data_IF_038932338015
#
_entry.id   IF_038932338015
#
_cell.length_a   1.000
_cell.length_b   1.000
_cell.length_c   1.000
_cell.angle_alpha   90.00
_cell.angle_beta   90.00
_cell.angle_gamma   90.00
#
_symmetry.space_group_name_H-M   'P 1'
#
loop_
_entity.id
_entity.type
_entity.pdbx_description
1 polymer ?
#
# COMPACT_ATOMS: atom_id res chain seq x y z
N UNK A 1 34.57 15.77 20.23
CA UNK A 1 35.43 14.66 20.04
C UNK A 1 35.68 13.99 21.66
N UNK A 2 35.02 14.81 22.77
CA UNK A 2 35.04 14.56 24.18
C UNK A 2 33.99 13.44 24.71
N UNK A 3 32.89 13.04 23.77
CA UNK A 3 31.83 12.14 23.43
C UNK A 3 32.62 10.93 23.90
N UNK A 4 33.47 10.74 22.89
CA UNK A 4 34.16 9.22 22.53
C UNK A 4 35.14 8.60 23.75
N UNK A 5 36.10 9.68 24.32
CA UNK A 5 36.50 9.27 25.05
C UNK A 5 36.03 8.82 26.40
N UNK A 6 34.50 9.14 26.74
CA UNK A 6 33.81 8.67 28.15
C UNK A 6 33.37 7.34 27.69
N UNK A 7 32.89 7.19 26.88
CA UNK A 7 32.54 5.11 26.58
C UNK A 7 33.79 4.79 26.68
N UNK A 8 34.37 4.69 25.92
CA UNK A 8 36.09 4.04 25.82
C UNK A 8 36.39 3.88 27.38
N UNK A 9 36.45 4.82 28.03
CA UNK A 9 37.34 4.95 29.63
C UNK A 9 36.00 3.45 30.49
N UNK A 10 34.85 3.92 30.55
CA UNK A 10 33.52 3.04 30.56
C UNK A 10 33.78 1.80 30.64
N UNK A 11 34.02 0.86 29.16
CA UNK A 11 34.03 -0.21 28.68
C UNK A 11 35.34 -0.10 28.87
N UNK A 12 36.81 0.26 29.44
CA UNK A 12 37.86 -0.30 29.67
C UNK A 12 37.97 -0.27 31.50
N UNK A 13 37.18 0.24 32.08
CA UNK A 13 37.08 -0.19 33.87
C UNK A 13 36.10 -1.00 33.59
N UNK A 14 35.47 -1.87 33.00
CA UNK A 14 34.58 -3.26 32.86
C UNK A 14 35.38 -4.54 32.72
N UNK A 15 36.42 -4.32 31.97
CA UNK A 15 37.26 -5.29 31.74
C UNK A 15 38.51 -5.48 32.58
N UNK A 16 38.66 -4.26 33.77
CA UNK A 16 39.64 -4.45 34.81
C UNK A 16 38.86 -5.14 36.25
N UNK A 17 37.22 -4.63 36.18
CA UNK A 17 36.83 -5.36 37.29
C UNK A 17 36.34 -6.67 37.31
N UNK A 18 36.43 -7.69 36.20
CA UNK A 18 36.71 -8.82 36.74
C UNK A 18 37.48 -10.05 37.02
N UNK A 19 38.24 -9.38 37.41
CA UNK A 19 39.36 -9.82 38.05
C UNK A 19 39.49 -10.20 40.03
N UNK A 20 38.39 -9.64 40.58
CA UNK A 20 38.14 -9.29 41.83
C UNK A 20 36.69 -10.19 42.49
N UNK A 21 36.81 -11.56 43.02
CA UNK A 21 35.81 -11.93 43.51
C UNK A 21 35.05 -11.40 44.14
N UNK A 22 33.30 -11.45 44.35
CA UNK A 22 32.60 -10.82 45.07
C UNK A 22 30.83 -10.38 44.70
N UNK A 23 29.95 -11.21 44.58
CA UNK A 23 28.67 -11.40 44.09
C UNK A 23 27.32 -10.45 44.58
N UNK A 24 27.80 -8.95 45.41
CA UNK A 24 26.57 -8.25 45.33
C UNK A 24 26.78 -6.40 44.92
N UNK A 25 27.65 -6.28 44.01
CA UNK A 25 28.05 -4.94 43.41
C UNK A 25 27.52 -5.24 42.07
N UNK A 26 27.68 -5.96 41.13
CA UNK A 26 27.29 -6.49 40.02
C UNK A 26 25.77 -6.13 39.48
N UNK A 27 24.72 -6.32 40.27
CA UNK A 27 23.45 -6.18 40.10
C UNK A 27 23.17 -4.75 40.01
N UNK A 28 23.65 -3.72 41.03
CA UNK A 28 23.21 -2.34 40.91
C UNK A 28 23.53 -1.22 39.95
N UNK A 29 25.17 -1.99 39.52
CA UNK A 29 25.44 -1.37 38.31
C UNK A 29 24.55 -1.66 37.42
N UNK A 30 24.11 -2.75 37.06
CA UNK A 30 23.80 -3.17 35.40
C UNK A 30 22.25 -2.69 35.66
N UNK A 31 21.31 -2.45 36.70
CA UNK A 31 20.32 -1.77 36.95
C UNK A 31 20.93 -0.24 36.47
N UNK A 32 21.52 0.05 36.71
CA UNK A 32 21.58 2.04 36.42
C UNK A 32 22.38 2.09 35.02
N UNK A 33 23.11 1.32 34.14
CA UNK A 33 23.29 1.18 33.19
C UNK A 33 22.19 1.02 31.96
N UNK A 34 21.32 0.16 32.19
CA UNK A 34 19.88 0.17 32.26
C UNK A 34 19.14 1.11 32.23
N UNK A 35 18.65 1.53 33.62
CA UNK A 35 18.09 3.04 33.66
C UNK A 35 18.06 3.69 32.55
N UNK A 36 19.80 4.38 32.64
CA UNK A 36 20.60 4.97 31.33
C UNK A 36 20.13 5.12 29.89
N UNK A 37 20.63 4.02 30.11
CA UNK A 37 19.74 3.29 28.81
C UNK A 37 18.82 3.13 28.21
N UNK A 38 17.61 2.67 29.06
CA UNK A 38 15.48 3.50 28.95
C UNK A 38 15.84 4.39 28.97
N UNK A 39 16.24 5.47 29.57
CA UNK A 39 15.60 6.81 29.52
C UNK A 39 16.53 7.18 28.44
N UNK A 40 17.66 6.97 27.52
CA UNK A 40 17.59 7.50 26.62
C UNK A 40 16.81 7.16 25.01
N UNK A 41 16.29 5.41 25.36
CA UNK A 41 15.77 4.87 24.22
C UNK A 41 14.11 5.47 24.54
N UNK A 42 13.26 5.91 25.59
CA UNK A 42 12.04 5.81 25.98
C UNK A 42 11.91 7.42 25.35
N UNK A 43 13.15 8.57 25.01
CA UNK A 43 12.76 9.80 24.17
C UNK A 43 13.47 9.90 22.74
N UNK A 44 13.36 8.59 22.55
CA UNK A 44 13.11 7.97 20.61
C UNK A 44 11.93 7.48 20.52
N UNK A 45 10.74 7.86 21.00
CA UNK A 45 9.39 7.58 20.25
C UNK A 45 9.63 7.46 18.62
N UNK A 46 10.01 6.49 17.67
CA UNK A 46 10.32 6.61 16.36
C UNK A 46 8.64 6.74 15.86
N UNK A 47 8.17 7.82 15.64
CA UNK A 47 6.94 7.74 15.50
C UNK A 47 7.03 6.86 13.75
N UNK A 48 6.56 5.34 13.75
CA UNK A 48 6.15 5.14 12.64
C UNK A 48 5.58 6.06 11.29
N UNK A 49 6.30 6.63 10.16
CA UNK A 49 5.35 7.41 9.88
C UNK A 49 4.42 6.41 9.34
N UNK A 50 3.13 7.39 9.56
CA UNK A 50 1.59 6.92 9.12
C UNK A 50 1.81 6.89 7.48
N UNK A 51 0.98 5.66 7.02
CA UNK A 51 1.31 5.36 5.49
C UNK A 51 0.06 6.73 5.22
N UNK A 52 -0.17 7.01 3.40
CA UNK A 52 -1.43 7.77 3.01
C UNK A 52 -2.31 6.87 2.91
N UNK A 53 -3.41 7.69 3.85
CA UNK A 53 -4.65 7.01 3.51
C UNK A 53 -5.84 7.56 2.29
N UNK A 54 -5.98 6.98 1.35
CA UNK A 54 -6.18 6.90 0.35
C UNK A 54 -7.68 6.79 0.10
N UNK A 55 -8.72 7.99 -0.05
CA UNK A 55 -10.52 7.33 -0.43
C UNK A 55 -10.53 6.31 -1.24
N UNK A 56 -11.66 5.78 -1.50
CA UNK A 56 -12.08 5.26 -2.42
C UNK A 56 -13.20 6.02 -3.18
N UNK A 57 -13.15 5.63 -4.84
CA UNK A 57 -13.71 6.35 -5.74
C UNK A 57 -14.31 5.87 -7.06
N UNK A 58 -15.75 6.26 -6.69
CA UNK A 58 -16.82 4.75 -7.60
C UNK A 58 -16.53 5.51 -9.04
N UNK A 59 -16.42 5.10 -10.28
CA UNK A 59 -16.40 5.24 -11.83
C UNK A 59 -17.89 5.31 -12.29
N UNK A 60 -18.06 6.61 -12.11
CA UNK A 60 -19.60 6.93 -12.50
C UNK A 60 -19.87 6.44 -14.14
N UNK A 61 -20.79 6.01 -14.09
CA UNK A 61 -21.37 5.55 -15.59
C UNK A 61 -20.51 4.60 -16.37
N UNK A 62 -19.98 3.81 -15.34
CA UNK A 62 -19.06 2.84 -16.21
C UNK A 62 -20.01 1.57 -15.87
N UNK A 63 -21.33 1.64 -15.33
CA UNK A 63 -22.24 0.46 -15.31
C UNK A 63 -23.08 0.77 -16.41
N UNK A 64 -22.89 2.17 -17.19
CA UNK A 64 -23.77 2.41 -18.55
C UNK A 64 -23.33 1.60 -19.99
N UNK A 65 -21.94 1.66 -19.71
CA UNK A 65 -20.76 1.05 -20.36
C UNK A 65 -20.88 -0.47 -20.52
N UNK A 66 -21.34 -1.13 -19.53
CA UNK A 66 -21.39 -2.36 -18.94
C UNK A 66 -20.38 -3.14 -18.33
N UNK A 67 -18.80 -1.71 -18.03
CA UNK A 67 -18.48 -2.03 -17.29
C UNK A 67 -18.84 -2.10 -15.55
N UNK A 68 -19.04 -3.18 -14.78
CA UNK A 68 -19.61 -3.73 -13.97
C UNK A 68 -18.73 -4.75 -13.19
N UNK A 69 -18.03 -4.66 -12.14
CA UNK A 69 -17.68 -6.22 -11.36
C UNK A 69 -18.84 -7.68 -11.34
N UNK A 70 -18.28 -8.67 -11.24
CA UNK A 70 -18.59 -9.99 -10.84
C UNK A 70 -20.15 -9.70 -10.29
N UNK A 71 -20.55 -9.09 -9.46
CA UNK A 71 -21.99 -8.44 -8.82
C UNK A 71 -22.62 -7.79 -9.38
N UNK A 72 -22.22 -6.73 -10.83
CA UNK A 72 -22.90 -6.31 -11.37
C UNK A 72 -22.60 -4.61 -10.71
N UNK A 73 -21.85 -4.61 -9.81
CA UNK A 73 -21.53 -3.11 -9.61
C UNK A 73 -20.89 -2.56 -10.27
N UNK A 74 -20.62 -1.26 -9.92
CA UNK A 74 -19.90 -0.40 -10.86
C UNK A 74 -18.16 0.15 -10.19
N UNK A 75 -17.26 -0.80 -10.58
CA UNK A 75 -16.08 -0.58 -10.66
C UNK A 75 -15.41 0.51 -9.96
N UNK A 76 -14.32 1.00 -9.09
CA UNK A 76 -13.97 2.00 -8.77
C UNK A 76 -12.37 1.94 -8.42
N UNK A 77 -11.62 3.03 -7.79
CA UNK A 77 -10.46 3.31 -8.26
C UNK A 77 -9.94 4.13 -6.55
N UNK A 78 -8.90 4.45 -5.93
CA UNK A 78 -8.10 5.52 -5.30
C UNK A 78 -7.20 5.76 -6.13
N UNK A 79 -7.41 7.60 -5.71
CA UNK A 79 -6.42 8.29 -6.34
C UNK A 79 -5.86 9.60 -5.35
N UNK A 80 -4.28 9.43 -5.85
CA UNK A 80 -3.48 10.95 -5.03
C UNK A 80 -3.14 11.55 -6.33
N UNK A 81 -3.49 12.66 -5.80
CA UNK A 81 -2.41 13.88 -7.05
C UNK A 81 -1.27 14.16 -7.05
N UNK A 82 -0.33 13.55 -7.86
CA UNK A 82 0.88 13.95 -7.82
C UNK A 82 1.25 15.34 -7.22
N UNK A 83 2.31 15.60 -7.56
CA UNK A 83 2.80 17.03 -7.17
C UNK A 83 4.51 17.50 -7.51
N UNK A 84 4.93 18.76 -7.69
CA UNK A 84 6.42 19.58 -8.15
C UNK A 84 6.66 18.90 -9.48
N UNK A 85 7.46 18.16 -9.97
CA UNK A 85 8.06 17.48 -11.18
C UNK A 85 6.95 16.24 -11.77
N UNK A 86 6.40 15.64 -10.72
CA UNK A 86 5.52 14.47 -11.06
C UNK A 86 3.96 14.76 -11.10
N UNK A 87 3.92 16.11 -11.40
CA UNK A 87 2.42 16.69 -11.04
C UNK A 87 1.41 16.49 -12.51
N UNK A 88 2.55 16.06 -13.52
CA UNK A 88 2.25 15.66 -14.70
C UNK A 88 2.42 14.36 -15.34
N UNK A 89 2.73 13.18 -14.28
CA UNK A 89 3.31 11.76 -14.71
C UNK A 89 2.61 11.03 -13.94
N UNK A 90 1.98 9.87 -14.31
CA UNK A 90 0.79 8.86 -13.75
C UNK A 90 1.23 7.28 -13.60
N UNK A 91 1.37 6.86 -12.70
CA UNK A 91 0.79 5.30 -12.18
C UNK A 91 0.22 4.86 -11.93
N UNK A 92 -0.33 4.14 -12.68
CA UNK A 92 -1.53 3.30 -12.88
C UNK A 92 -1.05 1.67 -12.02
N UNK A 93 -1.35 1.47 -11.24
CA UNK A 93 -1.61 0.41 -10.43
C UNK A 93 -2.60 -0.55 -10.82
N UNK A 94 -2.55 -1.73 -10.94
CA UNK A 94 -3.87 -2.62 -10.98
C UNK A 94 -3.71 -3.57 -9.58
N UNK A 95 -4.41 -3.54 -9.18
CA UNK A 95 -4.73 -4.22 -7.69
C UNK A 95 -4.98 -5.60 -8.30
N UNK A 96 -4.31 -6.65 -7.68
CA UNK A 96 -3.99 -7.90 -8.54
C UNK A 96 -4.81 -8.67 -7.39
N UNK A 97 -5.35 -10.40 -7.49
CA UNK A 97 -6.31 -11.09 -6.76
C UNK A 97 -6.44 -12.10 -6.86
N UNK A 98 -5.42 -12.78 -7.89
CA UNK A 98 -6.06 -14.11 -8.43
C UNK A 98 -7.30 -14.90 -8.49
N UNK A 99 -7.42 -15.18 -9.44
CA UNK A 99 -8.99 -15.88 -10.76
C UNK A 99 -9.86 -17.02 -9.68
N UNK A 100 -11.10 -16.57 -10.40
CA UNK A 100 -12.18 -17.27 -10.22
C UNK A 100 -12.15 -18.56 -11.44
N UNK A 101 -11.16 -19.91 -11.16
CA UNK A 101 -11.99 -21.05 -11.77
C UNK A 101 -12.94 -21.55 -12.24
N UNK A 102 -13.93 -21.55 -11.53
CA UNK A 102 -14.89 -22.11 -11.52
C UNK A 102 -16.32 -20.95 -11.47
N UNK A 103 -17.70 -21.73 -11.77
CA UNK A 103 -18.45 -20.58 -11.49
C UNK A 103 -19.15 -20.59 -10.13
N UNK A 104 -18.86 -22.00 -9.50
CA UNK A 104 -19.05 -21.88 -8.40
C UNK A 104 -18.38 -20.99 -7.25
N UNK A 105 -16.67 -20.87 -7.70
CA UNK A 105 -15.59 -20.11 -6.91
C UNK A 105 -16.46 -18.40 -7.60
N UNK A 106 -16.77 -18.37 -8.51
CA UNK A 106 -17.23 -16.74 -8.98
C UNK A 106 -18.56 -16.64 -8.28
N UNK A 107 -19.30 -17.40 -8.18
CA UNK A 107 -20.68 -16.78 -7.21
C UNK A 107 -20.31 -16.43 -5.87
N UNK A 108 -19.13 -17.40 -5.29
CA UNK A 108 -18.83 -16.90 -3.73
C UNK A 108 -17.73 -15.52 -3.73
N UNK A 109 -17.36 -15.09 -4.81
CA UNK A 109 -16.33 -14.30 -5.47
C UNK A 109 -17.06 -13.31 -4.90
N UNK A 110 -18.20 -13.04 -5.96
CA UNK A 110 -19.10 -11.78 -6.08
C UNK A 110 -19.89 -11.17 -4.76
N UNK A 111 -19.73 -11.90 -3.46
CA UNK A 111 -20.11 -11.51 -2.43
C UNK A 111 -18.77 -11.01 -1.58
N UNK A 112 -17.51 -10.75 -2.09
CA UNK A 112 -16.54 -9.84 -1.11
C UNK A 112 -15.74 -8.99 -2.13
N UNK A 113 -14.89 -8.39 -1.41
CA UNK A 113 -14.69 -7.26 -1.77
C UNK A 113 -13.56 -7.37 -3.04
N UNK A 114 -13.39 -8.38 -3.77
CA UNK A 114 -12.78 -9.08 -4.88
C UNK A 114 -13.96 -9.19 -6.65
N UNK A 115 -15.03 -9.20 -6.04
CA UNK A 115 -16.14 -8.99 -7.16
C UNK A 115 -17.42 -7.96 -7.03
N UNK A 116 -17.05 -7.41 -5.91
CA UNK A 116 -17.93 -6.37 -5.52
C UNK A 116 -17.85 -4.99 -4.92
N UNK A 117 -18.01 -3.97 -5.20
CA UNK A 117 -18.00 -2.71 -4.93
C UNK A 117 -18.26 -2.26 -3.15
N UNK A 118 -19.59 -2.82 -3.41
CA UNK A 118 -20.09 -2.82 -1.87
C UNK A 118 -19.28 -3.18 -0.86
N UNK A 119 -18.14 -4.61 -1.10
CA UNK A 119 -17.48 -4.85 0.27
C UNK A 119 -16.01 -4.31 0.44
N UNK A 120 -15.37 -3.31 -0.58
CA UNK A 120 -14.15 -2.85 -1.01
C UNK A 120 -14.35 -2.08 0.15
N UNK A 121 -13.41 -1.85 1.07
CA UNK A 121 -12.37 -0.58 1.88
C UNK A 121 -12.95 0.67 1.49
N UNK A 122 -13.19 1.77 2.30
CA UNK A 122 -13.17 2.86 1.82
C UNK A 122 -12.33 4.04 1.48
N UNK A 123 -11.34 3.34 2.42
CA UNK A 123 -9.96 3.92 2.58
C UNK A 123 -8.77 3.07 2.65
N UNK A 124 -7.75 2.79 1.79
CA UNK A 124 -6.43 2.32 1.31
C UNK A 124 -5.64 3.08 2.20
N UNK A 125 -4.21 2.21 2.63
CA UNK A 125 -3.22 2.78 2.70
C UNK A 125 -2.05 3.07 1.29
N UNK A 126 -1.45 3.79 0.77
CA UNK A 126 -0.78 3.61 -0.43
C UNK A 126 0.73 3.57 0.35
N UNK A 127 1.41 2.00 0.22
CA UNK A 127 2.22 1.92 0.83
C UNK A 127 3.41 0.90 -0.75
N UNK A 128 5.01 0.82 -0.67
CA UNK A 128 5.45 0.52 -1.46
C UNK A 128 5.55 1.61 -2.67
N UNK A 129 5.17 0.56 -3.76
CA UNK A 129 5.42 1.32 -5.08
C UNK A 129 4.28 2.34 -5.34
N UNK A 130 3.16 2.58 -4.22
CA UNK A 130 2.34 4.00 -4.29
C UNK A 130 2.62 4.93 -3.39
N UNK A 131 3.73 4.13 -2.36
CA UNK A 131 3.51 5.90 -1.72
C UNK A 131 4.60 7.05 -1.78
N UNK A 132 4.22 7.94 -0.88
CA UNK A 132 3.96 9.39 -0.87
C UNK A 132 5.21 9.87 -0.28
N UNK A 133 6.21 8.36 0.07
CA UNK A 133 7.37 9.12 1.00
C UNK A 133 8.87 8.17 -0.35
N UNK A 134 9.66 9.61 -0.33
CA UNK A 134 10.75 8.79 -1.50
C UNK A 134 11.60 8.07 -0.92
N UNK A 135 11.80 7.30 0.05
CA UNK A 135 12.35 6.61 0.80
C UNK A 135 11.79 4.84 0.59
N UNK A 136 10.44 4.84 0.43
CA UNK A 136 9.99 4.21 -0.03
C UNK A 136 9.40 3.54 -1.76
N UNK A 137 9.32 4.95 -2.34
CA UNK A 137 8.88 4.88 -3.60
C UNK A 137 9.92 5.55 -4.22
N UNK A 138 11.42 5.48 -4.59
CA UNK A 138 12.41 6.82 -5.14
C UNK A 138 11.70 7.56 -6.11
N UNK A 139 11.04 6.58 -7.30
CA UNK A 139 10.10 6.68 -8.57
C UNK A 139 9.37 7.58 -8.75
N UNK A 140 8.56 7.01 -8.07
CA UNK A 140 6.61 7.73 -7.93
C UNK A 140 6.55 8.48 -7.40
N UNK A 141 7.21 8.94 -6.05
CA UNK A 141 6.52 9.29 -4.97
C UNK A 141 5.60 10.28 -4.96
N UNK A 142 6.12 11.44 -6.00
CA UNK A 142 5.65 12.91 -6.18
C UNK A 142 4.68 12.01 -7.81
N UNK A 143 4.67 11.52 -8.00
CA UNK A 143 3.38 11.13 -9.57
C UNK A 143 2.17 11.00 -9.14
N UNK A 144 1.20 11.23 -9.99
CA UNK A 144 -0.24 11.14 -9.91
C UNK A 144 -0.24 9.70 -9.98
N UNK A 145 -0.88 8.88 -8.49
CA UNK A 145 -0.90 7.27 -8.11
C UNK A 145 -2.14 7.10 -8.67
N UNK A 146 -2.36 5.94 -8.93
CA UNK A 146 -3.78 5.13 -9.07
C UNK A 146 -3.64 3.97 -8.50
N UNK A 147 -4.53 3.47 -8.09
CA UNK A 147 -4.92 1.83 -7.81
C UNK A 147 -6.44 1.55 -8.34
N UNK A 148 -6.53 1.09 -9.20
CA UNK A 148 -7.75 0.85 -9.98
C UNK A 148 -8.02 -1.01 -9.10
N UNK A 149 -9.27 -1.03 -8.02
CA UNK A 149 -9.73 -2.12 -7.93
C UNK A 149 -9.93 -3.10 -8.48
N UNK A 150 -9.60 -4.36 -7.87
CA UNK A 150 -10.01 -5.49 -8.86
C UNK A 150 -11.09 -6.29 -8.21
N UNK A 151 -12.52 -6.39 -9.64
CA UNK A 151 -13.36 -7.27 -9.28
C UNK A 151 -14.06 -7.87 -10.55
N UNK A 152 -13.23 -7.65 -11.26
CA UNK A 152 -13.85 -8.78 -12.46
C UNK A 152 -13.46 -10.38 -12.65
N UNK A 153 -12.62 -10.54 -11.46
CA UNK A 153 -12.62 -11.97 -11.28
C UNK A 153 -11.60 -12.62 -12.73
N UNK A 154 -11.06 -12.13 -13.83
CA UNK A 154 -10.41 -12.39 -14.74
C UNK A 154 -9.26 -11.68 -15.28
N UNK A 155 -8.46 -10.74 -13.93
CA UNK A 155 -7.25 -9.93 -14.29
C UNK A 155 -7.73 -9.01 -15.15
N UNK A 156 -8.70 -8.16 -15.00
CA UNK A 156 -9.34 -7.37 -16.31
C UNK A 156 -8.98 -7.41 -17.43
N UNK A 157 -9.29 -8.80 -17.78
CA UNK A 157 -8.76 -9.49 -19.84
C UNK A 157 -10.17 -9.81 -20.08
N UNK A 158 -11.30 -10.17 -19.39
CA UNK A 158 -12.29 -10.85 -19.97
C UNK A 158 -13.53 -9.75 -20.33
N UNK A 159 -14.26 -10.51 -20.89
CA UNK A 159 -15.49 -9.66 -21.37
C UNK A 159 -17.02 -10.31 -22.05
N UNK A 160 -16.77 -10.93 -20.78
CA UNK A 160 -18.06 -12.48 -21.27
C UNK A 160 -19.13 -12.18 -19.18
N UNK A 161 -20.06 -13.20 -19.56
CA UNK A 161 -20.81 -13.24 -18.42
C UNK A 161 -21.84 -14.67 -18.25
N UNK A 162 -22.08 -14.94 -17.21
CA UNK A 162 -23.02 -15.96 -16.92
C UNK A 162 -24.03 -15.08 -16.63
N UNK A 163 -25.19 -15.47 -17.21
CA UNK A 163 -27.00 -14.95 -17.18
C UNK A 163 -27.50 -16.11 -15.72
N UNK A 164 -27.35 -17.02 -16.44
CA UNK A 164 -27.70 -18.92 -15.02
C UNK A 164 -27.07 -18.02 -13.76
N UNK A 165 -25.98 -17.64 -13.59
CA UNK A 165 -25.55 -17.16 -12.12
C UNK A 165 -25.56 -16.05 -11.87
N UNK A 166 -25.85 -14.83 -12.77
CA UNK A 166 -25.66 -13.64 -12.50
C UNK A 166 -24.04 -13.14 -12.15
N UNK A 167 -23.55 -13.48 -13.40
CA UNK A 167 -22.37 -13.37 -13.16
C UNK A 167 -21.34 -12.41 -14.29
N UNK A 168 -21.14 -11.44 -13.94
CA UNK A 168 -20.15 -10.59 -15.19
C UNK A 168 -18.53 -10.61 -15.10
N UNK A 169 -18.24 -10.82 -16.13
CA UNK A 169 -16.77 -10.95 -16.37
C UNK A 169 -16.22 -10.06 -17.16
N UNK A 170 -16.43 -8.54 -16.89
CA UNK A 170 -16.16 -7.64 -17.42
C UNK A 170 -15.01 -6.93 -17.29
N UNK A 171 -14.05 -7.46 -16.76
CA UNK A 171 -12.48 -7.12 -17.05
C UNK A 171 -11.96 -5.98 -18.24
N UNK A 172 -12.52 -6.05 -19.22
CA UNK A 172 -11.64 -5.23 -20.05
C UNK A 172 -12.11 -3.77 -20.17
N UNK A 173 -13.73 -3.66 -20.09
CA UNK A 173 -14.65 -3.05 -20.17
C UNK A 173 -14.09 -1.90 -18.58
N UNK A 174 -13.71 -2.49 -17.43
CA UNK A 174 -13.51 -2.35 -16.73
C UNK A 174 -11.76 -1.00 -16.73
N UNK A 175 -11.65 -2.01 -17.29
CA UNK A 175 -9.98 -1.53 -17.95
C UNK A 175 -10.62 -0.05 -18.80
N UNK A 176 -11.10 -0.12 -19.77
CA UNK A 176 -11.04 0.84 -20.34
C UNK A 176 -11.88 1.97 -19.98
N UNK A 177 -13.23 1.70 -19.02
CA UNK A 177 -13.52 2.83 -18.33
C UNK A 177 -13.15 3.61 -17.00
N UNK A 178 -11.80 3.00 -16.48
CA UNK A 178 -10.80 3.33 -15.61
C UNK A 178 -9.90 4.13 -16.90
N UNK A 179 -9.35 3.72 -17.60
CA UNK A 179 -8.54 4.52 -18.38
C UNK A 179 -9.48 6.29 -18.89
N UNK A 180 -10.37 5.60 -19.37
CA UNK A 180 -10.73 6.66 -19.73
C UNK A 180 -11.39 8.00 -18.66
N UNK A 181 -11.92 7.35 -17.12
CA UNK A 181 -11.84 8.11 -16.33
C UNK A 181 -10.74 8.89 -16.12
N UNK A 182 -10.03 8.70 -15.79
CA UNK A 182 -8.49 9.09 -15.85
C UNK A 182 -8.05 9.82 -16.72
N UNK A 183 -8.25 10.07 -18.28
CA UNK A 183 -8.17 10.27 -19.03
C UNK A 183 -8.67 12.38 -19.19
N UNK A 184 -9.84 11.72 -18.27
CA UNK A 184 -10.52 12.74 -18.31
C UNK A 184 -10.55 13.76 -16.94
N UNK A 185 -9.42 13.09 -16.07
CA UNK A 185 -8.84 14.38 -15.05
C UNK A 185 -7.30 14.62 -15.28
N UNK A 186 -7.04 14.33 -16.52
CA UNK A 186 -6.18 15.34 -16.84
C UNK A 186 -4.79 14.22 -17.22
N UNK A 187 -5.01 12.89 -17.45
CA UNK A 187 -3.85 11.90 -18.04
C UNK A 187 -3.63 12.11 -19.69
N UNK A 188 -4.84 12.49 -20.14
CA UNK A 188 -4.79 12.74 -21.02
C UNK A 188 -3.45 13.75 -21.44
N UNK A 189 -2.71 14.95 -20.84
CA UNK A 189 -1.79 15.85 -21.15
C UNK A 189 -0.75 15.37 -19.79
N UNK A 190 -0.30 14.32 -20.22
CA UNK A 190 0.63 13.47 -18.96
C UNK A 190 1.84 13.13 -19.95
N UNK A 191 2.90 13.73 -19.29
CA UNK A 191 4.19 13.53 -20.06
C UNK A 191 5.07 12.10 -19.95
N UNK A 192 4.67 11.47 -19.02
CA UNK A 192 4.74 9.70 -18.95
C UNK A 192 3.88 9.50 -18.08
N UNK A 193 3.29 8.08 -18.44
CA UNK A 193 2.20 6.77 -18.23
C UNK A 193 3.09 5.62 -17.77
N UNK A 194 3.31 5.29 -16.36
CA UNK A 194 3.60 4.08 -15.92
C UNK A 194 2.44 3.12 -15.78
N UNK A 195 2.32 1.68 -16.21
CA UNK A 195 0.99 1.03 -15.53
C UNK A 195 1.77 -0.30 -15.06
N UNK A 196 1.38 -0.56 -13.63
CA UNK A 196 1.91 -1.99 -13.18
C UNK A 196 0.90 -2.81 -12.49
N UNK A 197 1.03 -3.63 -12.92
CA UNK A 197 -0.13 -5.12 -12.38
C UNK A 197 0.77 -5.97 -10.79
N UNK A 198 -0.10 -5.60 -9.88
CA UNK A 198 0.08 -6.75 -9.10
C UNK A 198 -0.12 -8.11 -9.37
N UNK A 199 0.80 -9.01 -8.84
CA UNK A 199 0.32 -10.72 -9.34
C UNK A 199 -0.27 -11.13 -8.07
N UNK A 200 -0.66 -12.68 -8.24
CA UNK A 200 -1.28 -13.09 -7.79
C UNK A 200 -1.15 -13.60 -6.21
#
# INVERSE_FOLDING_TARGET
>A
MRMKVFVIAALAFVSLVSVIDGSEHQAQLSEFVNDALFSSVSSKQLSQPQPLMVPITVINGAAAKGAVCLDGTSPAYHFHPGSGSGANSWLIHLEGGGWCNTIRNCVFRKTTRRGSFKFMEKTLPFTGILSNKPEENPDFFNWNRVKIRYCDGASFAGDSQNEANQLQFRGQKIWLAAIEELMSKGMQKANQVSHVSSCC
#
